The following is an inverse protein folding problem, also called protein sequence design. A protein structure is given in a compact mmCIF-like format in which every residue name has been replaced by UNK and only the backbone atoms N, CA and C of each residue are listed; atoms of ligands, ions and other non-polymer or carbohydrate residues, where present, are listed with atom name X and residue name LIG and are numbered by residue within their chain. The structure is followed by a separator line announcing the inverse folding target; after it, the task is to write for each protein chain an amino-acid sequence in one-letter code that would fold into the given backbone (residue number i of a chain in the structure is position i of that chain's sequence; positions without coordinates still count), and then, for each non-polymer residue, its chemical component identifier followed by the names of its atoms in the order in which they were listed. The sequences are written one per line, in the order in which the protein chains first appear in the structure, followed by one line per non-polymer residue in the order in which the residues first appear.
data_IF_903659847460
#
_entry.id   IF_903659847460
#
_cell.length_a   1.000
_cell.length_b   1.000
_cell.length_c   1.000
_cell.angle_alpha   90.00
_cell.angle_beta   90.00
_cell.angle_gamma   90.00
#
_symmetry.space_group_name_H-M   'P 1'
#
loop_
_entity.id
_entity.type
_entity.pdbx_description
1 polymer ?
#
# COMPACT_ATOMS: atom_id res chain seq x y z
N UNK A 1 -12.67 -41.72 -34.51
CA UNK A 1 -12.86 -40.38 -34.32
C UNK A 1 -12.90 -39.73 -32.68
N UNK A 2 -12.77 -41.05 -32.20
CA UNK A 2 -12.70 -40.83 -30.30
C UNK A 2 -11.69 -40.57 -29.86
N UNK A 3 -10.72 -39.78 -30.43
CA UNK A 3 -9.51 -39.50 -29.76
C UNK A 3 -9.41 -37.95 -29.59
N UNK A 4 -10.08 -37.34 -30.05
CA UNK A 4 -10.33 -36.04 -30.70
C UNK A 4 -10.51 -35.56 -29.21
N UNK A 5 -12.12 -36.15 -28.95
CA UNK A 5 -12.44 -35.53 -28.00
C UNK A 5 -12.03 -35.53 -26.43
N UNK A 6 -11.00 -36.85 -26.04
CA UNK A 6 -10.90 -36.92 -24.82
C UNK A 6 -9.84 -35.80 -24.74
N UNK A 7 -9.16 -35.23 -25.77
CA UNK A 7 -8.11 -34.27 -25.36
C UNK A 7 -8.67 -32.69 -25.70
N UNK A 8 -9.67 -32.53 -25.89
CA UNK A 8 -10.54 -31.21 -25.75
C UNK A 8 -10.78 -31.13 -24.13
N UNK A 9 -11.56 -32.42 -23.44
CA UNK A 9 -11.79 -32.57 -21.61
C UNK A 9 -10.74 -31.97 -20.98
N UNK A 10 -9.24 -32.81 -21.46
CA UNK A 10 -8.00 -32.57 -20.48
C UNK A 10 -7.76 -31.56 -20.88
N UNK A 11 -7.83 -30.59 -21.92
CA UNK A 11 -7.15 -29.24 -21.84
C UNK A 11 -8.51 -28.21 -21.44
N UNK A 12 -9.58 -28.73 -21.44
CA UNK A 12 -10.58 -27.31 -20.27
C UNK A 12 -10.78 -27.77 -19.09
N UNK A 13 -10.23 -29.15 -18.91
CA UNK A 13 -9.81 -29.34 -17.35
C UNK A 13 -8.61 -28.62 -16.60
N UNK A 14 -7.77 -28.62 -17.43
CA UNK A 14 -6.30 -28.06 -17.18
C UNK A 14 -6.11 -26.15 -16.61
N UNK A 15 -6.68 -25.60 -17.98
CA UNK A 15 -7.53 -24.56 -17.48
C UNK A 15 -8.80 -24.30 -16.41
N UNK A 16 -9.60 -24.93 -16.00
CA UNK A 16 -10.14 -25.28 -14.73
C UNK A 16 -9.40 -25.04 -13.66
N UNK A 17 -8.33 -25.86 -13.62
CA UNK A 17 -7.71 -26.12 -12.16
C UNK A 17 -6.77 -24.66 -11.61
N UNK A 18 -6.44 -24.08 -12.87
CA UNK A 18 -5.90 -22.99 -12.60
C UNK A 18 -5.98 -21.66 -11.80
N UNK A 19 -7.79 -22.25 -11.93
CA UNK A 19 -8.75 -20.97 -11.20
C UNK A 19 -8.58 -21.03 -9.24
N UNK A 20 -8.15 -22.59 -9.57
CA UNK A 20 -8.39 -22.84 -7.93
C UNK A 20 -7.50 -23.12 -7.19
N UNK A 21 -6.25 -21.87 -7.12
CA UNK A 21 -5.27 -21.62 -6.06
C UNK A 21 -5.34 -20.68 -5.61
N UNK A 22 -6.28 -19.88 -4.31
CA UNK A 22 -6.00 -18.71 -4.04
C UNK A 22 -4.49 -18.70 -3.12
N UNK A 23 -4.01 -17.58 -3.90
CA UNK A 23 -2.22 -16.59 -3.40
C UNK A 23 -1.47 -17.71 -2.18
N UNK A 24 -0.94 -17.81 -1.70
CA UNK A 24 -0.01 -18.51 -0.42
C UNK A 24 0.49 -16.83 -0.04
N UNK A 25 -0.16 -15.84 0.03
CA UNK A 25 0.32 -14.39 0.63
C UNK A 25 -0.53 -13.65 0.80
N UNK A 26 -1.90 -13.71 0.93
CA UNK A 26 -3.57 -13.22 1.27
C UNK A 26 -3.62 -12.93 2.88
N UNK A 27 -2.73 -13.86 3.45
CA UNK A 27 -3.28 -14.30 4.76
C UNK A 27 -3.07 -13.36 6.24
N UNK A 28 -1.96 -11.95 5.15
CA UNK A 28 -1.32 -11.31 6.77
C UNK A 28 -1.69 -9.70 6.90
N UNK A 29 -2.32 -9.25 5.71
CA UNK A 29 -2.94 -7.78 6.04
C UNK A 29 -4.03 -8.12 6.51
N UNK A 30 -4.73 -7.43 7.61
CA UNK A 30 -6.28 -7.25 8.43
C UNK A 30 -7.17 -6.33 7.32
N UNK A 31 -7.90 -7.18 6.34
CA UNK A 31 -8.86 -6.46 6.00
C UNK A 31 -9.95 -5.78 6.91
N UNK A 32 -9.20 -4.61 7.04
CA UNK A 32 -10.24 -3.77 7.75
C UNK A 32 -10.42 -2.25 7.66
N UNK A 33 -11.31 -1.75 7.50
CA UNK A 33 -11.76 -0.45 7.06
C UNK A 33 -11.33 0.17 6.18
N UNK A 34 -12.46 0.77 5.08
CA UNK A 34 -12.30 1.15 3.92
C UNK A 34 -12.08 2.76 4.00
N UNK A 35 -11.62 2.83 4.96
CA UNK A 35 -10.95 4.62 5.14
C UNK A 35 -10.47 5.29 4.28
N UNK A 36 -11.18 6.26 4.12
CA UNK A 36 -10.59 7.32 2.49
C UNK A 36 -9.00 7.78 2.23
N UNK A 37 -8.72 7.66 1.49
CA UNK A 37 -7.09 8.27 1.36
C UNK A 37 -7.16 9.89 1.90
N UNK A 38 -7.76 10.90 1.71
CA UNK A 38 -7.51 11.78 2.82
C UNK A 38 -7.57 11.50 4.32
N UNK A 39 -8.68 10.77 4.36
CA UNK A 39 -8.71 10.62 6.37
C UNK A 39 -6.98 9.96 6.54
N UNK A 40 -6.26 9.24 5.63
CA UNK A 40 -4.85 9.17 6.47
C UNK A 40 -4.38 10.06 5.94
N UNK A 41 -4.23 10.84 5.17
CA UNK A 41 -3.38 12.11 5.08
C UNK A 41 -3.44 13.01 6.39
N UNK A 42 -4.57 13.20 6.80
CA UNK A 42 -5.00 13.88 7.92
C UNK A 42 -4.37 12.84 9.38
N UNK A 43 -5.08 12.01 9.54
CA UNK A 43 -4.22 11.11 10.07
C UNK A 43 -2.95 11.40 10.53
N UNK A 44 -2.14 11.35 9.29
CA UNK A 44 -0.66 11.68 9.39
C UNK A 44 -0.15 12.97 10.02
N UNK A 45 -0.66 14.24 9.21
CA UNK A 45 -0.77 15.33 9.70
C UNK A 45 -1.32 15.78 11.25
N UNK A 46 -2.27 14.96 11.95
CA UNK A 46 -2.50 15.13 13.24
C UNK A 46 -1.16 14.14 14.11
N UNK A 47 -0.65 13.32 13.79
CA UNK A 47 -0.09 13.17 14.39
C UNK A 47 1.10 14.01 14.23
N UNK A 48 1.47 14.47 13.55
CA UNK A 48 2.92 15.25 13.55
C UNK A 48 2.60 16.46 14.84
N UNK A 49 1.24 16.91 13.98
CA UNK A 49 0.77 18.05 15.48
C UNK A 49 0.79 17.69 16.56
N UNK A 50 0.37 16.23 17.16
CA UNK A 50 0.22 15.92 18.30
C UNK A 50 1.67 15.79 19.01
N UNK A 51 2.96 14.97 17.99
CA UNK A 51 4.00 15.25 18.42
C UNK A 51 4.61 16.28 18.50
N UNK A 52 4.51 17.53 18.19
CA UNK A 52 4.59 18.53 17.95
C UNK A 52 4.61 18.56 19.88
N UNK A 53 2.95 18.52 20.03
CA UNK A 53 2.36 18.75 21.33
C UNK A 53 3.11 18.30 22.61
N UNK A 54 3.20 17.18 22.38
CA UNK A 54 3.94 15.82 23.08
C UNK A 54 5.28 17.07 23.62
N UNK A 55 6.20 16.96 22.99
CA UNK A 55 7.35 17.36 22.65
C UNK A 55 7.61 18.77 23.42
N UNK A 56 6.56 19.67 23.22
CA UNK A 56 6.17 20.75 24.08
C UNK A 56 6.28 20.30 25.61
N UNK A 57 5.41 19.92 26.08
CA UNK A 57 4.97 19.21 27.53
C UNK A 57 6.12 18.78 27.77
N UNK A 58 7.08 18.01 26.98
CA UNK A 58 8.26 17.54 27.39
C UNK A 58 9.59 18.45 28.10
N UNK A 59 9.41 19.29 27.21
CA UNK A 59 10.10 20.48 27.42
C UNK A 59 9.87 21.24 28.71
N UNK A 60 8.73 21.98 28.69
CA UNK A 60 8.09 22.66 29.80
C UNK A 60 8.97 21.84 31.27
N UNK A 61 7.84 20.46 30.99
CA UNK A 61 8.25 19.49 32.34
C UNK A 61 9.47 19.79 32.48
N UNK A 62 10.37 19.57 32.15
CA UNK A 62 11.97 19.61 32.01
C UNK A 62 12.55 21.30 33.07
N UNK A 63 11.79 21.97 32.33
CA UNK A 63 12.23 23.20 32.91
C UNK A 63 11.38 23.81 34.48
N UNK A 64 10.31 23.34 34.22
CA UNK A 64 9.55 23.10 35.74
C UNK A 64 10.55 22.60 36.65
N UNK A 65 10.81 21.69 36.49
CA UNK A 65 11.79 20.44 37.31
C UNK A 65 13.34 21.81 37.83
N UNK A 66 13.93 22.13 36.75
CA UNK A 66 14.99 22.81 37.20
C UNK A 66 14.36 24.27 37.89
N UNK A 67 13.40 25.02 37.73
CA UNK A 67 12.54 25.62 38.70
C UNK A 67 12.45 25.45 39.95
N UNK A 68 11.94 24.52 40.24
CA UNK A 68 12.29 23.91 41.45
C UNK A 68 12.81 23.19 42.07
N UNK A 69 14.25 22.86 41.74
CA UNK A 69 15.53 22.17 42.07
C UNK A 69 14.99 20.92 42.50
N UNK A 70 14.18 20.30 41.86
CA UNK A 70 14.08 19.33 41.67
C UNK A 70 14.95 17.98 41.42
N UNK A 71 15.85 16.99 41.55
CA UNK A 71 16.12 16.16 40.76
C UNK A 71 15.27 15.28 39.51
N UNK A 72 15.78 15.33 38.46
CA UNK A 72 14.97 14.06 37.44
C UNK A 72 15.26 12.71 37.55
N UNK A 73 14.04 12.12 37.76
CA UNK A 73 14.15 11.12 37.78
C UNK A 73 13.35 10.43 36.89
N UNK A 74 12.44 10.37 36.55
CA UNK A 74 11.63 10.18 35.42
C UNK A 74 10.34 10.91 34.61
N UNK A 75 9.96 11.38 33.15
CA UNK A 75 9.49 11.79 32.90
C UNK A 75 7.67 11.22 33.31
N UNK A 76 6.44 11.70 33.58
CA UNK A 76 5.55 11.67 33.56
C UNK A 76 4.83 10.93 32.83
N UNK A 77 3.85 9.27 33.09
CA UNK A 77 4.01 7.95 32.50
C UNK A 77 2.76 8.93 31.20
N UNK A 78 2.30 10.17 31.49
CA UNK A 78 0.79 10.67 30.68
C UNK A 78 1.90 10.87 29.40
N UNK A 79 3.36 11.56 29.47
CA UNK A 79 3.78 11.88 27.85
C UNK A 79 4.13 10.72 27.59
N UNK A 80 4.58 9.84 28.09
CA UNK A 80 4.98 8.63 27.70
C UNK A 80 4.24 7.48 26.64
N UNK A 81 2.98 7.29 27.50
CA UNK A 81 1.31 7.30 26.93
C UNK A 81 1.39 8.04 25.57
N UNK A 82 1.10 9.36 25.13
CA UNK A 82 1.14 10.14 24.58
C UNK A 82 1.77 10.24 23.38
N UNK A 83 3.57 9.85 23.46
CA UNK A 83 4.06 9.42 22.70
C UNK A 83 3.76 8.04 22.20
N UNK A 84 3.10 7.21 22.55
CA UNK A 84 3.64 5.94 22.63
C UNK A 84 2.30 5.68 20.55
N UNK A 85 0.69 6.69 21.62
CA UNK A 85 -0.12 6.72 21.15
C UNK A 85 0.03 7.28 19.80
N UNK A 86 0.76 8.59 19.69
CA UNK A 86 0.78 9.44 18.54
C UNK A 86 1.90 7.86 17.60
N UNK A 87 2.86 7.39 18.22
CA UNK A 87 3.82 6.94 17.01
C UNK A 87 2.84 5.62 16.33
N UNK A 88 1.73 5.03 17.26
CA UNK A 88 1.00 4.21 16.74
C UNK A 88 -0.13 4.88 15.88
N UNK A 89 -0.59 6.16 15.73
CA UNK A 89 -1.00 6.70 15.25
C UNK A 89 -0.49 7.00 13.67
N UNK A 90 0.61 6.98 13.86
CA UNK A 90 1.46 7.78 12.83
C UNK A 90 1.76 6.73 12.04
N UNK A 91 2.32 5.27 12.31
CA UNK A 91 2.51 3.93 11.94
C UNK A 91 1.29 3.39 11.39
N UNK A 92 -0.04 3.68 12.15
CA UNK A 92 -1.07 3.22 11.26
C UNK A 92 -1.90 3.99 10.32
N UNK A 93 -1.51 5.30 10.36
CA UNK A 93 -1.59 6.62 9.11
C UNK A 93 -0.58 6.24 7.52
N UNK A 94 0.75 5.94 7.92
CA UNK A 94 1.55 5.63 7.00
C UNK A 94 1.01 4.37 6.27
N UNK A 95 0.95 2.97 6.80
CA UNK A 95 0.77 1.81 6.21
C UNK A 95 -0.15 2.38 5.18
N UNK A 96 -1.72 3.07 5.91
CA UNK A 96 -2.51 3.25 5.01
C UNK A 96 -2.54 3.94 4.32
N UNK A 97 -1.55 4.33 3.45
CA UNK A 97 -1.45 5.37 2.09
C UNK A 97 -0.87 4.35 0.93
N UNK A 98 0.14 3.45 1.52
CA UNK A 98 0.83 2.48 0.51
C UNK A 98 -0.41 1.35 0.12
N UNK A 99 -1.47 2.20 -0.39
CA UNK A 99 -2.98 1.45 -0.72
C UNK A 99 -2.74 1.13 -2.72
N UNK A 100 -1.29 1.03 -3.09
CA UNK A 100 -1.39 0.54 -4.70
C UNK A 100 -0.22 -0.23 -4.29
N UNK A 101 0.21 -1.28 -4.26
CA UNK A 101 0.82 -2.55 -4.25
C UNK A 101 0.31 -2.95 -6.01
N UNK A 102 0.73 -2.78 -6.97
CA UNK A 102 0.43 -2.89 -8.47
C UNK A 102 1.47 -4.43 -8.34
N UNK A 103 0.25 -5.24 -8.47
CA UNK A 103 0.65 -6.80 -8.74
C UNK A 103 2.20 -7.08 -9.53
N UNK A 104 3.01 -7.97 -9.16
CA UNK A 104 4.23 -8.00 -10.15
C UNK A 104 3.84 -9.09 -11.13
N UNK A 105 2.20 -9.39 -11.74
CA UNK A 105 2.18 -10.10 -12.23
C UNK A 105 1.75 -9.76 -13.98
N UNK A 106 3.13 -9.12 -14.24
CA UNK A 106 3.04 -9.07 -15.54
C UNK A 106 2.20 -9.35 -16.82
N UNK A 107 2.00 -10.62 -16.68
CA UNK A 107 1.18 -11.48 -17.58
C UNK A 107 -0.74 -11.07 -17.54
N UNK A 108 -0.82 -10.09 -16.43
CA UNK A 108 -2.20 -9.84 -16.48
C UNK A 108 -2.47 -7.74 -17.05
N UNK A 109 -1.11 -7.63 -17.10
CA UNK A 109 -0.69 -6.08 -17.53
C UNK A 109 -0.96 -6.45 -19.45
N UNK A 110 0.55 -7.29 -19.61
CA UNK A 110 0.40 -7.96 -21.03
C UNK A 110 -0.56 -8.10 -21.85
N UNK A 111 -1.59 -9.37 -20.80
CA UNK A 111 -2.73 -9.59 -21.49
C UNK A 111 -4.07 -8.77 -21.82
N UNK A 112 -3.73 -7.15 -21.33
CA UNK A 112 -4.48 -6.34 -21.94
C UNK A 112 -3.85 -5.68 -22.88
N UNK A 113 -2.88 -5.87 -23.13
CA UNK A 113 -2.14 -5.14 -24.62
C UNK A 113 -2.26 -5.84 -25.61
N UNK A 114 -2.98 -5.20 -26.53
CA UNK A 114 -3.02 -5.86 -27.57
C UNK A 114 -1.45 -5.82 -28.73
N UNK A 115 -1.38 -6.71 -29.92
CA UNK A 115 -0.34 -7.02 -30.53
C UNK A 115 -0.37 -5.58 -31.47
N UNK A 116 -1.40 -5.03 -31.78
CA UNK A 116 -1.04 -3.77 -32.50
C UNK A 116 -0.51 -2.68 -31.49
N UNK A 117 -0.74 -2.58 -30.21
CA UNK A 117 0.35 -1.56 -29.32
C UNK A 117 1.30 -1.87 -28.80
N UNK A 118 1.95 -3.05 -28.97
CA UNK A 118 3.40 -3.64 -28.77
C UNK A 118 4.24 -3.33 -30.35
N UNK A 119 3.28 -3.72 -31.82
CA UNK A 119 3.85 -3.13 -33.06
C UNK A 119 4.25 -1.83 -33.54
N UNK A 120 3.34 -1.19 -33.02
CA UNK A 120 3.23 0.64 -33.38
C UNK A 120 4.06 1.80 -32.83
N UNK A 121 5.44 0.90 -32.30
CA UNK A 121 6.45 1.53 -31.81
C UNK A 121 6.80 2.88 -32.41
N UNK A 122 7.13 4.30 -31.89
CA UNK A 122 7.16 5.66 -32.80
C UNK A 122 8.78 5.48 -33.21
N UNK A 123 9.65 4.78 -32.77
CA UNK A 123 10.63 4.67 -33.52
C UNK A 123 10.74 3.97 -35.15
N UNK A 124 9.58 3.70 -35.86
CA UNK A 124 9.60 2.73 -37.30
C UNK A 124 8.27 3.29 -38.03
N UNK A 125 7.70 4.43 -37.33
CA UNK A 125 6.43 5.12 -38.10
C UNK A 125 7.12 5.57 -39.68
N UNK A 126 6.75 4.76 -40.82
CA UNK A 126 6.98 5.13 -42.46
C UNK A 126 5.67 6.28 -42.38
N UNK A 127 5.52 7.29 -42.33
CA UNK A 127 4.90 8.38 -43.12
C UNK A 127 4.40 8.17 -44.39
N UNK A 128 5.41 7.39 -45.15
CA UNK A 128 4.85 7.05 -46.68
C UNK A 128 4.53 6.20 -46.82
N UNK A 129 3.29 5.43 -45.91
CA UNK A 129 2.31 4.41 -46.38
C UNK A 129 0.68 5.19 -46.68
N UNK A 130 -0.09 4.37 -47.27
CA UNK A 130 -1.52 4.31 -47.60
C UNK A 130 -2.18 4.83 -47.23
N UNK A 131 -2.96 6.11 -46.75
CA UNK A 131 -3.74 6.59 -45.82
C UNK A 131 -5.08 5.68 -45.41
N UNK A 132 -4.91 5.18 -44.43
CA UNK A 132 -6.31 4.03 -43.42
C UNK A 132 -7.20 5.03 -43.46
N UNK A 133 -8.20 4.99 -44.35
CA UNK A 133 -9.53 5.88 -44.25
C UNK A 133 -10.60 5.50 -43.56
#
# INVERSE_FOLDING_TARGET
STRLRSRSVCVSRARQERQLCPPPGSALLPSHMGVGRRFYKLAVAASVLLLAHVTVCAIQHREYLKAMQQPFTYPPVEIVLQCALVLVLGAWGVLGLQANFVPIRTTTHLAKQTVDSLDGGPEWVHFNTRPLR
#
